data_IF_334155288164
#
_entry.id   IF_334155288164
#
_cell.length_a   1.000
_cell.length_b   1.000
_cell.length_c   1.000
_cell.angle_alpha   90.00
_cell.angle_beta   90.00
_cell.angle_gamma   90.00
#
_symmetry.space_group_name_H-M   'P 1'
#
loop_
_entity.id
_entity.type
_entity.pdbx_description
1 polymer ?
#
# COMPACT_ATOMS: atom_id res chain seq x y z
N UNK A 1 1.77 -22.14 37.99
CA UNK A 1 0.69 -22.05 36.24
C UNK A 1 1.53 -21.73 35.45
N UNK A 2 2.96 -22.23 35.42
CA UNK A 2 3.74 -22.18 33.82
C UNK A 2 3.96 -22.90 32.76
N UNK A 3 3.39 -23.94 32.94
CA UNK A 3 3.69 -25.36 31.81
C UNK A 3 2.79 -25.41 30.39
N UNK A 4 1.94 -24.41 30.18
CA UNK A 4 1.45 -24.52 28.50
C UNK A 4 2.46 -24.30 27.81
N UNK A 5 2.43 -25.34 26.53
CA UNK A 5 3.70 -25.78 25.77
C UNK A 5 3.98 -24.11 24.59
N UNK A 6 2.49 -23.54 24.87
CA UNK A 6 2.30 -22.47 23.90
C UNK A 6 2.67 -21.38 24.75
N UNK A 7 2.95 -20.83 25.85
CA UNK A 7 3.78 -20.25 26.24
C UNK A 7 5.33 -20.22 26.53
N UNK A 8 5.61 -21.69 26.67
CA UNK A 8 7.23 -21.84 26.14
C UNK A 8 7.62 -21.44 25.18
N UNK A 9 6.82 -22.06 24.06
CA UNK A 9 7.06 -21.44 22.43
C UNK A 9 7.21 -19.94 22.64
N UNK A 10 6.14 -19.15 23.00
CA UNK A 10 6.03 -17.62 22.80
C UNK A 10 7.29 -17.28 23.86
N UNK A 11 7.55 -17.66 24.96
CA UNK A 11 8.96 -17.01 25.38
C UNK A 11 10.23 -17.41 24.61
N UNK A 12 10.13 -18.39 24.38
CA UNK A 12 11.44 -19.25 23.60
C UNK A 12 11.18 -17.80 22.13
N UNK A 13 10.21 -17.77 21.74
CA UNK A 13 10.09 -16.86 20.86
C UNK A 13 10.22 -15.58 21.06
N UNK A 14 10.19 -14.64 22.20
CA UNK A 14 10.66 -13.53 22.25
C UNK A 14 12.11 -13.41 22.60
N UNK A 15 12.51 -14.62 23.49
CA UNK A 15 14.60 -14.73 24.07
C UNK A 15 15.03 -14.37 22.43
N UNK A 16 14.52 -15.11 21.38
CA UNK A 16 14.66 -15.19 20.01
C UNK A 16 14.79 -13.75 19.15
N UNK A 17 13.64 -13.17 19.41
CA UNK A 17 13.18 -11.90 18.80
C UNK A 17 14.64 -10.89 18.95
N UNK A 18 14.86 -11.04 21.22
CA UNK A 18 15.93 -10.47 21.02
C UNK A 18 17.03 -10.30 20.73
N UNK A 19 17.53 -11.90 20.60
CA UNK A 19 19.24 -12.54 19.45
C UNK A 19 19.03 -11.61 18.60
N UNK A 20 17.94 -11.71 17.56
CA UNK A 20 17.71 -11.39 16.37
C UNK A 20 17.62 -9.57 16.50
N UNK A 21 17.23 -8.93 17.28
CA UNK A 21 17.42 -7.51 17.23
C UNK A 21 19.08 -7.07 17.24
N UNK A 22 19.70 -7.56 17.21
CA UNK A 22 21.42 -7.38 17.29
C UNK A 22 21.95 -7.83 16.23
N UNK A 23 21.68 -8.52 15.15
CA UNK A 23 21.96 -8.57 13.67
C UNK A 23 21.41 -7.84 12.53
N UNK A 24 22.42 -6.74 12.51
CA UNK A 24 22.53 -6.38 11.37
C UNK A 24 22.58 -6.72 10.35
N UNK A 25 22.23 -6.17 8.85
CA UNK A 25 22.31 -6.24 7.67
C UNK A 25 22.50 -5.55 6.76
N UNK A 26 23.18 -5.65 5.44
CA UNK A 26 23.55 -4.74 4.63
C UNK A 26 21.90 -4.28 3.66
N UNK A 27 21.61 -2.77 4.05
CA UNK A 27 20.42 -2.34 3.58
C UNK A 27 19.86 -2.50 2.56
N UNK A 28 21.00 -2.31 1.69
CA UNK A 28 20.69 -2.63 0.06
C UNK A 28 20.47 -4.18 -0.11
N UNK A 29 20.57 -5.06 0.88
CA UNK A 29 19.89 -6.36 0.57
C UNK A 29 18.54 -6.16 1.15
N UNK A 30 18.13 -5.94 2.03
CA UNK A 30 17.08 -5.56 2.65
C UNK A 30 15.97 -4.65 1.41
N UNK A 31 16.31 -3.94 0.89
CA UNK A 31 15.68 -3.07 -0.11
C UNK A 31 15.60 -4.32 -1.68
N UNK A 32 16.39 -4.72 -1.86
CA UNK A 32 16.50 -5.65 -2.89
C UNK A 32 15.32 -6.82 -2.73
N UNK A 33 15.05 -7.39 -1.27
CA UNK A 33 14.45 -8.02 -0.75
C UNK A 33 12.63 -7.54 -0.36
N UNK A 34 12.54 -6.01 -0.25
CA UNK A 34 11.36 -5.88 -0.05
C UNK A 34 11.04 -5.92 -1.89
N UNK A 35 11.42 -5.32 -2.68
CA UNK A 35 10.84 -5.54 -3.78
C UNK A 35 10.26 -7.08 -4.33
N UNK A 36 11.46 -7.79 -3.97
CA UNK A 36 11.14 -8.92 -4.07
C UNK A 36 9.76 -10.04 -2.82
N UNK A 37 9.53 -9.21 -1.99
CA UNK A 37 8.33 -8.95 -1.11
C UNK A 37 7.02 -8.38 -1.94
N UNK A 38 7.23 -7.35 -2.17
CA UNK A 38 6.03 -6.85 -2.65
C UNK A 38 5.65 -7.26 -3.86
N UNK A 39 6.41 -7.70 -4.65
CA UNK A 39 6.20 -8.71 -6.15
C UNK A 39 6.02 -9.79 -5.54
N UNK A 40 5.60 -10.85 -4.69
CA UNK A 40 5.48 -11.81 -4.09
C UNK A 40 3.86 -11.43 -3.70
N UNK A 41 3.91 -10.99 -3.00
CA UNK A 41 1.99 -10.03 -2.10
C UNK A 41 1.80 -9.67 -2.66
N UNK A 42 1.89 -9.52 -3.97
CA UNK A 42 1.44 -8.32 -5.20
C UNK A 42 0.94 -7.48 -4.71
N UNK A 43 2.00 -6.47 -3.94
CA UNK A 43 1.33 -5.22 -2.96
C UNK A 43 2.34 -5.25 -1.39
N UNK A 44 1.96 -4.11 -0.52
CA UNK A 44 2.12 -4.36 0.44
C UNK A 44 1.48 -4.76 1.76
N UNK A 45 2.01 -6.33 2.69
CA UNK A 45 1.12 -6.65 3.62
C UNK A 45 1.49 -6.61 5.03
N UNK A 46 0.96 -6.26 5.39
CA UNK A 46 0.96 -5.40 7.08
C UNK A 46 1.17 -6.72 8.08
N UNK A 47 0.63 -7.71 7.77
CA UNK A 47 0.36 -8.42 8.73
C UNK A 47 0.12 -10.09 7.99
N UNK A 48 0.94 -11.31 8.71
CA UNK A 48 0.44 -12.45 8.09
C UNK A 48 -0.97 -12.76 8.48
N UNK A 49 -1.31 -13.59 6.84
CA UNK A 49 -3.00 -13.78 7.14
C UNK A 49 -2.70 -15.65 7.18
N UNK A 50 -3.11 -16.32 7.45
CA UNK A 50 -3.72 -17.69 7.84
C UNK A 50 -4.78 -18.03 7.20
N UNK A 51 -4.99 -18.53 6.28
CA UNK A 51 -6.24 -19.19 5.73
C UNK A 51 -6.51 -20.24 6.05
N UNK A 52 -7.44 -20.63 5.99
CA UNK A 52 -7.80 -22.11 6.44
C UNK A 52 -7.42 -23.66 5.87
N UNK A 53 -7.63 -23.20 4.25
CA UNK A 53 -7.08 -23.89 3.12
C UNK A 53 -5.73 -23.50 2.25
N UNK A 54 -5.68 -22.46 2.38
CA UNK A 54 -4.60 -22.20 1.44
C UNK A 54 -3.11 -21.86 2.17
N UNK A 55 -2.07 -21.93 1.77
CA UNK A 55 -0.92 -21.53 2.27
C UNK A 55 -0.96 -20.25 3.04
N UNK A 56 -0.20 -19.58 3.85
CA UNK A 56 -0.59 -18.75 4.45
C UNK A 56 0.01 -17.58 4.00
N UNK A 57 -0.36 -16.26 3.42
CA UNK A 57 0.50 -14.91 2.87
C UNK A 57 1.33 -14.66 4.43
N UNK A 58 2.74 -14.68 3.89
CA UNK A 58 3.36 -13.96 4.76
C UNK A 58 3.53 -12.37 4.88
N UNK A 59 3.19 -11.84 5.97
CA UNK A 59 3.95 -10.01 5.88
C UNK A 59 4.70 -9.65 5.41
N UNK A 60 5.05 -8.67 4.34
CA UNK A 60 6.10 -8.56 3.67
C UNK A 60 7.67 -8.13 4.50
N UNK A 61 7.23 -7.60 5.75
CA UNK A 61 8.45 -7.74 6.79
C UNK A 61 9.16 -9.20 7.14
N UNK A 62 7.98 -9.87 7.26
CA UNK A 62 8.54 -11.45 7.86
C UNK A 62 9.05 -11.74 6.59
N UNK A 63 9.12 -12.15 5.44
CA UNK A 63 9.00 -12.66 4.16
C UNK A 63 10.99 -12.29 4.20
N UNK A 64 10.76 -11.06 4.16
CA UNK A 64 12.30 -10.43 4.51
C UNK A 64 13.44 -10.85 5.49
N UNK A 65 12.77 -11.06 6.76
CA UNK A 65 13.43 -11.22 7.63
C UNK A 65 13.53 -12.98 8.39
N UNK A 66 12.66 -13.41 7.70
CA UNK A 66 12.63 -15.01 7.59
C UNK A 66 13.78 -15.31 5.87
N UNK A 67 13.97 -14.76 4.92
CA UNK A 67 14.73 -15.15 3.97
C UNK A 67 16.26 -14.48 4.54
N UNK A 68 16.29 -13.61 4.97
CA UNK A 68 17.93 -13.07 5.79
C UNK A 68 18.12 -14.18 6.63
N UNK A 69 17.24 -14.57 7.53
CA UNK A 69 17.35 -15.90 8.62
C UNK A 69 17.97 -16.61 8.19
N UNK A 70 17.29 -17.41 6.85
CA UNK A 70 17.57 -18.88 6.18
C UNK A 70 18.95 -18.55 5.51
N UNK A 71 19.73 -17.68 5.28
CA UNK A 71 20.79 -17.34 4.83
C UNK A 71 22.04 -17.33 5.78
N UNK A 72 21.65 -16.45 6.45
CA UNK A 72 22.60 -16.05 7.22
C UNK A 72 22.64 -16.91 8.68
N UNK A 73 21.79 -17.86 9.30
CA UNK A 73 21.46 -18.14 10.11
C UNK A 73 20.97 -19.62 10.40
N UNK A 74 21.51 -21.20 9.82
CA UNK A 74 20.74 -22.12 9.17
C UNK A 74 20.42 -22.65 10.51
N UNK A 75 20.55 -22.64 11.60
CA UNK A 75 20.21 -23.04 12.62
C UNK A 75 18.40 -23.03 13.25
N UNK A 76 18.03 -21.98 12.71
CA UNK A 76 16.56 -21.25 12.70
C UNK A 76 15.52 -22.33 12.46
N UNK A 77 14.76 -22.10 13.07
CA UNK A 77 13.59 -22.55 12.71
C UNK A 77 12.65 -21.80 11.95
N UNK A 78 12.27 -22.15 10.50
CA UNK A 78 11.46 -21.37 10.02
C UNK A 78 10.29 -21.69 9.80
N UNK A 79 8.88 -21.17 9.64
CA UNK A 79 8.07 -21.93 9.23
C UNK A 79 7.90 -22.96 8.16
N UNK A 80 7.25 -23.94 8.38
CA UNK A 80 7.13 -25.13 7.61
C UNK A 80 6.73 -24.52 5.71
N UNK A 81 5.46 -23.83 6.13
CA UNK A 81 5.10 -23.20 4.76
C UNK A 81 6.11 -21.93 3.88
N UNK A 82 6.94 -21.60 4.74
CA UNK A 82 8.14 -20.43 4.59
C UNK A 82 8.63 -20.99 3.33
N UNK A 83 8.86 -20.45 1.80
CA UNK A 83 10.09 -20.23 0.93
C UNK A 83 10.95 -18.84 0.95
N UNK A 84 11.90 -19.02 0.99
CA UNK A 84 12.91 -17.80 0.45
C UNK A 84 12.40 -17.13 -0.84
N UNK A 85 12.41 -15.66 -0.35
CA UNK A 85 12.62 -14.94 -1.01
C UNK A 85 13.68 -14.79 -2.08
N UNK A 86 13.89 -14.99 -3.85
CA UNK A 86 14.27 -15.09 -5.19
C UNK A 86 14.44 -13.10 -5.73
N UNK A 87 15.67 -12.89 -5.53
CA UNK A 87 15.60 -11.28 -6.36
C UNK A 87 15.76 -11.60 -7.47
N UNK A 88 14.64 -11.15 -8.37
CA UNK A 88 14.67 -11.12 -9.61
C UNK A 88 15.10 -10.18 -10.49
N UNK A 89 15.94 -9.91 -11.73
CA UNK A 89 15.96 -8.73 -12.36
C UNK A 89 15.26 -7.47 -12.20
N UNK A 90 13.94 -7.71 -12.72
CA UNK A 90 12.75 -7.29 -12.41
C UNK A 90 12.70 -6.30 -11.03
N UNK A 91 12.68 -6.88 -10.14
CA UNK A 91 12.69 -6.42 -8.76
C UNK A 91 14.16 -4.85 -8.75
N UNK A 92 15.02 -5.98 -9.15
CA UNK A 92 16.05 -4.65 -9.18
C UNK A 92 16.05 -3.37 -10.19
N UNK A 93 15.13 -3.94 -11.40
CA UNK A 93 14.84 -2.83 -11.96
C UNK A 93 13.56 -1.72 -10.99
N UNK A 94 12.88 -2.32 -10.39
CA UNK A 94 12.13 -1.66 -9.89
C UNK A 94 12.96 -1.30 -9.23
N UNK A 95 13.63 -1.41 -7.77
CA UNK A 95 14.36 -0.62 -7.04
C UNK A 95 15.39 0.52 -7.69
N UNK A 96 15.68 0.27 -8.72
CA UNK A 96 16.92 1.48 -9.65
C UNK A 96 15.94 2.35 -10.28
N UNK A 97 14.17 2.51 -10.67
CA UNK A 97 13.52 3.31 -10.54
C UNK A 97 13.13 4.35 -8.73
N UNK A 98 13.02 3.36 -8.21
CA UNK A 98 12.95 3.56 -6.64
C UNK A 98 13.72 4.46 -5.84
N UNK A 99 15.25 4.34 -6.41
CA UNK A 99 16.40 4.96 -6.41
C UNK A 99 16.53 6.45 -6.64
N UNK A 100 15.83 6.17 -7.54
CA UNK A 100 15.81 7.75 -8.38
C UNK A 100 14.58 8.71 -7.84
N UNK A 101 13.44 7.71 -7.40
CA UNK A 101 12.57 9.20 -6.28
C UNK A 101 13.10 9.44 -5.28
N UNK A 102 13.92 8.05 -4.38
CA UNK A 102 14.30 8.23 -3.17
C UNK A 102 15.53 9.62 -3.46
N UNK A 103 16.37 9.69 -4.10
CA UNK A 103 17.56 10.80 -4.04
C UNK A 103 16.47 12.11 -4.31
N UNK A 104 15.67 12.09 -4.59
CA UNK A 104 15.27 13.21 -4.51
C UNK A 104 14.75 13.84 -3.38
N UNK A 105 14.53 13.13 -2.49
CA UNK A 105 14.23 13.23 -1.06
C UNK A 105 15.55 13.78 -0.18
N UNK A 106 16.39 13.29 -0.60
CA UNK A 106 17.78 13.66 0.04
C UNK A 106 17.99 15.14 -0.94
N UNK A 107 17.14 15.87 -1.70
CA UNK A 107 17.26 17.46 -1.38
C UNK A 107 16.51 18.34 -1.05
N UNK A 108 15.41 17.63 -0.62
CA UNK A 108 14.05 17.82 -0.16
C UNK A 108 14.45 17.67 2.00
N UNK A 109 15.29 16.60 2.05
CA UNK A 109 15.55 16.13 3.59
C UNK A 109 16.32 17.62 4.15
N UNK A 110 16.83 18.69 3.48
CA UNK A 110 17.16 20.20 4.21
C UNK A 110 16.21 20.77 4.66
N UNK A 111 14.80 20.35 4.76
CA UNK A 111 13.36 20.30 5.25
C UNK A 111 13.27 20.08 6.28
N UNK A 112 11.92 20.16 6.80
CA UNK A 112 11.11 19.32 7.74
C UNK A 112 10.80 18.65 6.97
N UNK A 113 10.68 16.91 7.16
CA UNK A 113 9.76 15.90 6.88
C UNK A 113 9.03 15.46 7.69
N UNK A 114 8.07 14.98 7.46
CA UNK A 114 6.93 14.28 8.47
C UNK A 114 8.37 12.99 9.66
N UNK A 115 7.64 13.16 10.06
CA UNK A 115 8.30 12.07 10.83
C UNK A 115 8.71 10.44 10.78
N UNK A 116 7.65 10.13 10.07
CA UNK A 116 7.43 8.71 9.11
C UNK A 116 8.73 8.70 7.94
N UNK A 117 8.49 9.66 7.41
CA UNK A 117 9.35 9.65 6.03
C UNK A 117 10.98 10.53 6.34
N UNK A 118 11.34 10.91 7.57
CA UNK A 118 12.26 11.17 7.87
C UNK A 118 13.27 9.46 8.49
N UNK A 119 12.29 8.83 9.06
CA UNK A 119 12.83 7.47 9.45
C UNK A 119 12.83 6.47 8.59
N UNK A 120 12.04 6.74 7.20
CA UNK A 120 12.11 6.08 6.66
C UNK A 120 13.16 6.49 5.46
N UNK A 121 13.67 7.51 5.03
CA UNK A 121 14.81 7.95 4.65
C UNK A 121 16.21 7.77 5.23
N UNK A 122 16.67 7.69 6.25
CA UNK A 122 17.48 7.51 7.81
C UNK A 122 17.47 6.34 7.54
N UNK A 123 16.17 5.66 7.49
CA UNK A 123 16.81 3.60 6.99
C UNK A 123 17.21 3.66 6.17
N UNK A 124 16.90 4.00 4.85
CA UNK A 124 17.52 3.96 3.65
C UNK A 124 19.02 4.28 3.02
N UNK A 125 18.97 5.32 4.08
CA UNK A 125 20.31 6.10 3.55
C UNK A 125 21.50 5.34 4.67
N UNK A 126 21.27 4.43 5.65
CA UNK A 126 22.00 3.47 6.52
C UNK A 126 22.80 2.46 5.24
N UNK A 127 23.79 2.04 6.08
CA UNK A 127 24.82 1.27 5.34
C UNK A 127 24.80 -0.43 5.62
N UNK A 128 23.79 -0.07 7.23
CA UNK A 128 23.60 -1.66 7.61
C UNK A 128 21.80 -1.37 8.66
N UNK A 129 21.40 -2.32 8.73
CA UNK A 129 20.30 -2.21 9.25
C UNK A 129 19.84 -3.28 10.56
N UNK A 130 19.76 -3.14 11.60
CA UNK A 130 18.87 -4.65 12.58
C UNK A 130 17.68 -4.68 11.96
N UNK A 131 17.44 -6.31 12.08
CA UNK A 131 16.42 -6.63 11.32
C UNK A 131 14.90 -6.44 12.04
N UNK A 132 15.27 -6.13 13.61
CA UNK A 132 13.70 -5.46 14.39
C UNK A 132 13.77 -4.02 13.28
N UNK A 133 14.10 -3.46 12.18
CA UNK A 133 13.70 -2.00 11.73
C UNK A 133 13.03 -2.32 10.63
N UNK A 134 13.72 -3.64 10.05
CA UNK A 134 13.45 -4.30 8.25
C UNK A 134 11.85 -3.58 7.99
N UNK A 135 10.81 -3.28 9.06
CA UNK A 135 9.38 -3.22 8.69
C UNK A 135 9.42 -1.54 7.63
N UNK A 136 10.04 -1.00 8.57
CA UNK A 136 10.33 0.62 7.50
C UNK A 136 11.11 0.01 6.19
N UNK A 137 11.76 -0.96 5.74
CA UNK A 137 12.35 -0.84 4.49
C UNK A 137 11.23 -1.86 3.50
N UNK A 138 10.92 -2.60 4.46
CA UNK A 138 9.78 -3.94 3.71
C UNK A 138 8.40 -2.68 3.24
N UNK A 139 8.30 -1.38 3.96
CA UNK A 139 7.27 -0.39 3.40
C UNK A 139 7.56 0.36 2.07
N UNK A 140 9.04 0.36 1.50
CA UNK A 140 9.42 1.20 0.97
C UNK A 140 8.80 1.40 -0.41
N UNK A 141 8.72 -0.17 -1.09
CA UNK A 141 7.89 0.00 -2.82
C UNK A 141 6.48 0.35 -2.25
N UNK A 142 5.76 0.15 -1.34
CA UNK A 142 4.46 0.65 -1.49
C UNK A 142 4.76 1.98 -1.30
N UNK A 143 5.19 2.89 -0.66
CA UNK A 143 5.50 4.42 -0.12
C UNK A 143 5.85 5.09 -1.64
N UNK A 144 6.60 4.68 -2.56
CA UNK A 144 7.04 5.19 -3.85
C UNK A 144 6.10 4.95 -4.93
N UNK A 145 5.34 3.76 -4.41
CA UNK A 145 3.87 3.75 -5.62
C UNK A 145 2.77 5.02 -4.92
N UNK A 146 2.70 4.74 -4.09
CA UNK A 146 1.57 5.54 -3.52
C UNK A 146 2.10 6.86 -3.64
N UNK A 147 3.39 7.74 -3.37
CA UNK A 147 3.85 9.03 -3.86
C UNK A 147 3.85 9.57 -5.91
N UNK A 148 4.20 7.97 -6.02
CA UNK A 148 3.96 8.38 -7.67
C UNK A 148 2.69 8.28 -8.41
N UNK A 149 1.50 7.73 -7.70
CA UNK A 149 0.11 7.65 -7.86
C UNK A 149 -0.05 9.13 -7.69
N UNK A 150 -0.08 10.30 -6.62
CA UNK A 150 -0.32 10.87 -5.42
C UNK A 150 0.04 11.96 -6.75
N UNK A 151 1.54 11.59 -7.04
CA UNK A 151 1.72 12.66 -8.76
C UNK A 151 0.89 12.81 -9.61
N UNK A 152 1.17 11.72 -10.06
CA UNK A 152 0.45 11.86 -11.72
C UNK A 152 -1.09 12.19 -11.02
N UNK A 153 -2.34 11.70 -9.85
CA UNK A 153 -3.43 12.05 -10.05
C UNK A 153 -3.10 13.67 -9.65
N UNK A 154 -2.33 14.28 -8.81
CA UNK A 154 -2.11 15.97 -8.67
C UNK A 154 -2.44 16.22 -10.44
N UNK A 155 -1.39 16.06 -10.98
CA UNK A 155 -1.21 16.46 -11.98
C UNK A 155 -2.37 16.59 -12.80
N UNK A 156 -3.36 15.37 -13.26
CA UNK A 156 -4.24 15.46 -13.57
C UNK A 156 -5.09 16.23 -13.36
N UNK A 157 -5.73 16.39 -12.30
CA UNK A 157 -6.33 17.23 -11.69
C UNK A 157 -6.38 18.59 -12.25
N UNK A 158 -4.92 19.25 -12.35
CA UNK A 158 -4.75 20.45 -13.10
C UNK A 158 -4.48 20.39 -14.33
N UNK A 159 -4.35 19.50 -14.73
CA UNK A 159 -4.57 19.37 -16.18
C UNK A 159 -5.68 19.38 -17.09
N UNK A 160 -6.42 17.73 -16.51
CA UNK A 160 -7.51 17.36 -17.30
C UNK A 160 -8.94 17.90 -16.34
N UNK A 161 -8.92 18.37 -15.18
CA UNK A 161 -10.20 18.70 -14.61
C UNK A 161 -10.32 20.12 -13.69
N UNK A 162 -9.18 20.96 -14.28
CA UNK A 162 -8.98 21.76 -13.77
C UNK A 162 -10.50 23.31 -13.70
N UNK A 163 -11.22 22.43 -14.94
CA UNK A 163 -13.13 22.91 -15.35
C UNK A 163 -13.72 22.26 -14.48
N UNK A 164 -13.72 21.32 -13.56
CA UNK A 164 -14.62 20.22 -12.98
C UNK A 164 -15.79 21.42 -12.48
N UNK A 165 -16.54 21.41 -12.68
CA UNK A 165 -18.23 21.95 -11.83
C UNK A 165 -18.84 20.73 -10.90
N UNK A 166 -19.82 20.98 -10.37
CA UNK A 166 -20.82 20.19 -9.96
C UNK A 166 -21.85 19.53 -10.30
N UNK A 167 -21.98 18.31 -10.51
CA UNK A 167 -23.20 17.32 -11.51
C UNK A 167 -24.82 17.43 -10.72
N UNK A 168 -25.11 17.75 -11.23
CA UNK A 168 -26.64 18.02 -11.03
C UNK A 168 -27.18 18.53 -9.19
N UNK A 169 -28.21 18.11 -8.82
CA UNK A 169 -27.96 18.74 -7.12
C UNK A 169 -28.64 17.59 -6.65
N UNK A 170 -28.11 17.70 -4.83
CA UNK A 170 -27.98 16.99 -4.03
C UNK A 170 -29.58 16.27 -4.22
N UNK A 171 -29.79 14.38 -4.27
CA UNK A 171 -31.04 14.31 -4.10
C UNK A 171 -31.57 13.05 -5.20
N UNK A 172 -31.08 14.07 -6.54
CA UNK A 172 -31.50 13.93 -7.84
C UNK A 172 -30.39 12.32 -8.22
N UNK A 173 -31.44 11.41 -9.09
CA UNK A 173 -30.66 9.90 -9.80
C UNK A 173 -29.62 11.06 -10.36
N UNK A 174 -28.56 9.94 -10.67
CA UNK A 174 -27.50 10.27 -11.46
C UNK A 174 -28.03 9.36 -12.64
N UNK A 175 -28.14 10.01 -13.51
CA UNK A 175 -28.22 8.93 -15.52
C UNK A 175 -27.19 8.53 -15.42
N UNK A 176 -27.24 7.06 -16.44
CA UNK A 176 -26.26 6.38 -16.53
C UNK A 176 -24.98 7.11 -17.10
N UNK A 177 -23.87 6.75 -16.71
CA UNK A 177 -22.77 7.75 -17.25
C UNK A 177 -21.70 6.87 -16.82
N UNK A 178 -20.94 6.85 -17.62
CA UNK A 178 -19.03 6.39 -17.56
C UNK A 178 -18.18 7.31 -16.81
N UNK A 179 -17.56 6.68 -15.89
CA UNK A 179 -16.80 6.98 -14.75
C UNK A 179 -15.69 6.48 -15.15
N UNK A 180 -14.60 7.56 -15.38
CA UNK A 180 -13.09 6.72 -15.17
C UNK A 180 -12.62 6.68 -13.76
N UNK A 181 -11.95 5.30 -13.36
CA UNK A 181 -11.99 5.86 -11.68
C UNK A 181 -10.21 6.38 -11.94
N UNK A 182 -9.88 7.23 -11.65
CA UNK A 182 -8.68 7.99 -11.11
C UNK A 182 -7.51 8.01 -9.98
N UNK A 183 -8.52 7.61 -8.63
CA UNK A 183 -7.69 6.92 -7.19
C UNK A 183 -8.99 6.56 -6.71
N UNK A 184 -8.34 4.70 -5.97
CA UNK A 184 -8.80 4.50 -5.05
C UNK A 184 -8.54 4.62 -3.32
N UNK A 185 -8.92 4.95 -2.45
CA UNK A 185 -8.28 5.07 -0.98
C UNK A 185 -8.73 3.35 -0.43
N UNK A 186 -8.34 2.96 0.16
CA UNK A 186 -8.79 1.68 0.99
C UNK A 186 -8.86 2.27 2.64
N UNK A 187 -10.44 2.22 2.69
CA UNK A 187 -10.92 2.50 4.75
C UNK A 187 -11.04 1.39 5.02
N UNK A 188 -9.68 0.94 5.57
CA UNK A 188 -9.55 -0.05 7.12
C UNK A 188 -10.34 0.71 8.17
N UNK A 189 -11.29 0.21 9.02
CA UNK A 189 -12.42 -0.07 9.77
C UNK A 189 -12.13 -1.25 10.72
N UNK A 190 -11.15 -1.11 11.88
CA UNK A 190 -10.79 -1.95 12.62
C UNK A 190 -11.70 -3.08 13.13
N UNK A 191 -13.29 -2.28 13.04
CA UNK A 191 -14.86 -3.01 13.38
C UNK A 191 -15.64 -4.07 12.32
N UNK A 192 -15.11 -3.42 11.55
CA UNK A 192 -15.83 -4.12 9.94
C UNK A 192 -14.61 -5.25 9.44
N UNK A 193 -14.94 -6.91 9.37
CA UNK A 193 -13.95 -7.60 8.47
C UNK A 193 -13.58 -7.22 7.12
N UNK A 194 -14.30 -6.64 6.27
CA UNK A 194 -14.16 -6.23 5.07
C UNK A 194 -13.70 -4.73 4.68
N UNK A 195 -13.08 -4.64 4.05
CA UNK A 195 -12.27 -3.38 3.52
C UNK A 195 -13.36 -2.84 2.87
N UNK A 196 -13.48 -1.26 2.86
CA UNK A 196 -14.49 -0.64 2.11
C UNK A 196 -13.59 0.63 0.78
N UNK A 197 -13.84 0.49 -0.20
CA UNK A 197 -13.30 1.80 -0.95
C UNK A 197 -13.29 2.55 -1.68
N UNK A 198 -13.09 3.98 -0.86
CA UNK A 198 -13.66 5.43 -1.65
C UNK A 198 -12.76 5.54 -2.80
N UNK A 199 -13.77 5.27 -3.60
CA UNK A 199 -13.20 5.89 -5.47
C UNK A 199 -13.53 7.38 -5.49
N UNK A 200 -12.36 8.12 -5.90
CA UNK A 200 -12.29 9.09 -6.98
C UNK A 200 -12.20 8.93 -8.22
N UNK A 201 -12.77 9.68 -9.24
CA UNK A 201 -13.06 9.58 -10.29
C UNK A 201 -13.76 10.82 -10.81
N UNK A 202 -13.63 10.36 -12.35
CA UNK A 202 -14.32 11.73 -13.56
C UNK A 202 -15.47 11.15 -14.22
N UNK A 203 -16.32 12.24 -14.68
CA UNK A 203 -17.56 11.98 -15.52
C UNK A 203 -17.26 13.01 -16.57
N UNK A 204 -16.82 12.72 -17.74
CA UNK A 204 -16.63 13.63 -18.92
C UNK A 204 -15.52 14.44 -17.83
N UNK A 205 -15.15 15.81 -17.53
CA UNK A 205 -14.42 16.64 -16.92
C UNK A 205 -14.78 16.76 -15.38
N UNK A 206 -16.14 15.95 -14.74
CA UNK A 206 -16.62 17.11 -13.36
C UNK A 206 -15.87 15.56 -12.25
N UNK A 207 -15.27 16.00 -11.44
CA UNK A 207 -14.73 15.19 -10.08
C UNK A 207 -15.94 14.33 -9.64
N UNK A 208 -16.29 13.34 -9.34
CA UNK A 208 -17.21 12.20 -8.44
C UNK A 208 -16.24 11.32 -7.36
N UNK A 209 -17.22 11.53 -6.38
CA UNK A 209 -16.40 10.13 -4.95
C UNK A 209 -17.47 9.80 -4.97
N UNK A 210 -17.45 8.15 -4.54
CA UNK A 210 -18.05 7.15 -3.94
C UNK A 210 -17.61 6.33 -2.85
N UNK A 211 -17.80 5.91 -1.90
CA UNK A 211 -17.77 4.64 -1.08
C UNK A 211 -18.41 3.27 -1.71
N UNK A 212 -17.41 1.92 -1.74
CA UNK A 212 -18.13 0.84 -2.41
C UNK A 212 -17.25 -0.38 -1.51
N UNK A 213 -18.04 -1.47 -1.43
CA UNK A 213 -16.86 -2.74 -1.17
C UNK A 213 -16.14 -3.27 -1.91
N UNK A 214 -16.81 -3.26 -3.25
CA UNK A 214 -15.60 -3.62 -4.31
C UNK A 214 -14.49 -2.94 -4.69
N UNK A 215 -13.53 -3.44 -5.41
CA UNK A 215 -12.38 -2.14 -5.09
C UNK A 215 -12.29 -2.06 -7.45
N UNK A 216 -12.37 -0.66 -7.18
CA UNK A 216 -12.34 -0.63 -8.87
C UNK A 216 -10.75 -0.25 -9.14
N UNK A 217 -10.43 -1.09 -10.49
CA UNK A 217 -9.11 -0.51 -10.19
C UNK A 217 -8.88 0.89 -11.36
N UNK A 218 -7.85 1.55 -10.50
CA UNK A 218 -7.39 2.96 -11.34
C UNK A 218 -7.20 2.87 -12.86
N UNK A 219 -7.45 4.12 -13.61
CA UNK A 219 -7.32 4.32 -15.06
C UNK A 219 -8.67 3.22 -15.89
N UNK A 220 -9.40 2.48 -15.06
CA UNK A 220 -10.24 1.68 -16.20
C UNK A 220 -11.75 2.88 -15.71
N UNK A 221 -12.68 2.58 -17.03
CA UNK A 221 -14.42 3.25 -17.35
C UNK A 221 -15.09 1.92 -16.41
N UNK A 222 -16.02 2.53 -15.95
CA UNK A 222 -17.06 1.56 -15.80
C UNK A 222 -18.32 2.18 -15.87
N UNK A 223 -19.40 2.34 -16.22
CA UNK A 223 -20.91 2.36 -16.31
C UNK A 223 -21.73 2.25 -14.85
N UNK A 224 -21.73 3.49 -14.43
CA UNK A 224 -22.39 3.58 -13.62
C UNK A 224 -23.61 4.37 -13.15
N UNK A 225 -24.28 4.18 -12.24
CA UNK A 225 -25.68 4.74 -11.52
C UNK A 225 -25.81 4.85 -10.30
N UNK A 226 -26.47 5.92 -9.75
CA UNK A 226 -26.28 5.87 -8.60
C UNK A 226 -27.05 7.50 -8.24
N UNK A 227 -27.11 7.94 -6.47
CA UNK A 227 -27.40 8.68 -6.44
C UNK A 227 -26.77 10.46 -5.69
N UNK A 228 -26.67 11.25 -6.12
CA UNK A 228 -26.24 12.79 -5.63
C UNK A 228 -26.31 12.80 -4.26
N UNK A 229 -25.52 12.67 -3.01
CA UNK A 229 -25.41 12.56 -1.81
C UNK A 229 -24.80 14.19 -1.37
N UNK A 230 -24.45 14.96 -2.36
CA UNK A 230 -24.37 16.32 -2.16
C UNK A 230 -22.80 16.90 -2.53
N UNK A 231 -22.53 17.69 -2.49
CA UNK A 231 -21.65 18.68 -3.41
C UNK A 231 -20.21 19.03 -2.14
N UNK A 232 -18.40 18.95 -2.33
CA UNK A 232 -17.71 18.91 -1.50
C UNK A 232 -16.64 19.52 -2.31
N UNK A 233 -15.39 19.58 -2.00
CA UNK A 233 -14.35 20.30 -2.76
C UNK A 233 -12.79 18.92 -2.58
N UNK A 234 -12.13 18.65 -3.72
CA UNK A 234 -11.48 17.91 -4.10
C UNK A 234 -10.36 18.61 -2.86
N UNK A 235 -9.81 17.75 -1.30
CA UNK A 235 -9.40 18.02 -0.51
C UNK A 235 -7.88 18.49 -1.03
N UNK A 236 -7.21 18.48 -1.76
CA UNK A 236 -5.81 19.10 -2.41
C UNK A 236 -6.16 19.99 -2.98
N UNK A 237 -6.61 20.13 -4.45
CA UNK A 237 -6.97 20.87 -5.12
C UNK A 237 -8.10 22.13 -5.13
N UNK A 238 -8.79 21.41 -3.77
CA UNK A 238 -9.74 22.40 -4.18
C UNK A 238 -10.70 22.86 -5.49
N UNK A 239 -10.63 21.66 -5.86
CA UNK A 239 -12.08 21.53 -7.15
C UNK A 239 -13.24 21.31 -6.78
N UNK A 240 -14.28 21.42 -7.45
CA UNK A 240 -15.57 21.14 -7.28
C UNK A 240 -15.48 19.57 -7.34
N UNK A 241 -16.21 18.62 -6.40
CA UNK A 241 -16.06 17.03 -5.95
C UNK A 241 -17.94 16.95 -5.85
N UNK A 242 -18.59 16.09 -6.82
CA UNK A 242 -19.69 15.46 -6.25
C UNK A 242 -19.66 13.95 -5.91
N UNK A 243 -20.04 14.35 -4.80
CA UNK A 243 -20.48 12.57 -3.57
C UNK A 243 -21.74 12.58 -4.08
N UNK A 244 -21.62 10.87 -4.08
CA UNK A 244 -22.92 9.77 -5.05
C UNK A 244 -22.82 8.92 -3.64
N UNK A 245 -23.90 8.04 -3.92
CA UNK A 245 -24.65 7.09 -3.26
C UNK A 245 -25.08 6.32 -4.29
N UNK A 246 -25.22 4.66 -3.60
CA UNK A 246 -26.10 3.79 -4.27
C UNK A 246 -25.44 3.63 -5.42
N UNK A 247 -24.18 3.71 -5.52
CA UNK A 247 -23.60 3.44 -6.63
C UNK A 247 -23.95 2.01 -7.44
N UNK A 248 -24.09 1.66 -8.14
CA UNK A 248 -24.45 0.36 -8.95
C UNK A 248 -23.70 0.29 -10.39
N UNK A 249 -22.44 -0.90 -10.38
CA UNK A 249 -22.39 -0.91 -11.60
C UNK A 249 -23.57 -1.43 -12.76
N UNK A 250 -23.53 -0.43 -13.70
CA UNK A 250 -23.89 -1.36 -15.35
C UNK A 250 -22.40 -2.25 -15.91
N UNK A 251 -22.87 -3.43 -15.79
CA UNK A 251 -21.99 -4.67 -16.75
C UNK A 251 -22.34 -3.76 -18.18
N UNK A 252 -21.22 -2.64 -19.22
CA UNK A 252 -21.12 -2.62 -20.57
C UNK A 252 -21.93 -4.22 -21.37
N UNK A 253 -23.01 -4.09 -21.66
CA UNK A 253 -23.36 -5.42 -22.77
C UNK A 253 -22.85 -5.13 -24.05
N UNK A 254 -21.27 -5.62 -24.36
CA UNK A 254 -20.81 -5.45 -25.54
C UNK A 254 -21.77 -6.29 -26.34
#
# INVERSE_FOLDING_TARGET
MDDYPAIKAYKQWLGKTEALKMNTFPTKEIIELAYAAYRVNSGYEKHTRRHSENPPTFANKELIAYTLQSRYNKDMFLPEDFTPLEVLPADKDAMANGDKHMRRYTLLAMGDLPDFESDLFAAYSSEEMPIGRVGLLAYLPAFIDRELDAKVYKQRLKTDFADSAYIGVAGDKLEPSEIEVLKVITLNNDWIAEPAYMHFGAIGKDLVCFTKKDKFAVGQTYQIVGKIKGHDAERDSKLPLTRLNYVKIRKLEM
#
